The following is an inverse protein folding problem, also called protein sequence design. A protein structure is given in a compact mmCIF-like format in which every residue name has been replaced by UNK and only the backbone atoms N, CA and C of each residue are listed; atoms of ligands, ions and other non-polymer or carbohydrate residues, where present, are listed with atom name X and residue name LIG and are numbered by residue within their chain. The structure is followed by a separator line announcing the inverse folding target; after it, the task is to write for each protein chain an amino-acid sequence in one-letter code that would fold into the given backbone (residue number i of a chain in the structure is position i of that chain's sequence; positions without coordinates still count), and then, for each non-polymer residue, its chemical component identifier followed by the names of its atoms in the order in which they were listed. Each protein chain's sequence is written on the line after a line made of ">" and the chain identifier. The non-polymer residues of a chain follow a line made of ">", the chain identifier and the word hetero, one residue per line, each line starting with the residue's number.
data_IF_644814660021
#
_entry.id   IF_644814660021
#
_cell.length_a   1.000
_cell.length_b   1.000
_cell.length_c   1.000
_cell.angle_alpha   90.00
_cell.angle_beta   90.00
_cell.angle_gamma   90.00
#
_symmetry.space_group_name_H-M   'P 1'
#
loop_
_entity.id
_entity.type
_entity.pdbx_description
1 polymer ?
#
# COMPACT_ATOMS: atom_id res chain seq x y z
N UNK A 1 4.07 -14.78 3.56
CA UNK A 1 2.83 -14.22 3.22
C UNK A 1 2.32 -12.91 3.69
N UNK A 2 2.29 -13.44 4.99
CA UNK A 2 2.03 -12.39 6.63
C UNK A 2 2.48 -11.07 5.77
N UNK A 3 3.52 -10.69 5.50
CA UNK A 3 3.47 -9.38 5.39
C UNK A 3 3.14 -8.54 4.24
N UNK A 4 2.30 -8.99 3.90
CA UNK A 4 1.62 -8.44 2.23
C UNK A 4 0.46 -8.19 2.66
N UNK A 5 -0.54 -7.06 2.15
CA UNK A 5 -1.65 -6.97 2.04
C UNK A 5 -2.56 -7.10 0.55
N UNK A 6 -3.51 -7.82 0.19
CA UNK A 6 -4.05 -7.61 -1.33
C UNK A 6 -5.11 -6.77 -0.87
N UNK A 7 -5.04 -5.54 -1.91
CA UNK A 7 -6.35 -4.38 -1.44
C UNK A 7 -7.05 -4.78 -3.16
N UNK A 8 -8.40 -4.96 -2.89
CA UNK A 8 -9.38 -5.48 -3.52
C UNK A 8 -11.08 -5.71 -3.15
N UNK A 9 -11.80 -5.51 -4.03
CA UNK A 9 -13.41 -5.50 -3.64
C UNK A 9 -14.01 -6.93 -4.71
N UNK A 10 -14.65 -6.98 -4.08
CA UNK A 10 -15.73 -8.03 -4.22
C UNK A 10 -17.09 -7.47 -4.86
N UNK A 11 -16.94 -8.23 -6.20
CA UNK A 11 -18.23 -7.77 -7.30
C UNK A 11 -18.87 -8.76 -8.59
N UNK A 12 -20.38 -8.43 -8.47
CA UNK A 12 -20.76 -9.35 -9.34
C UNK A 12 -20.81 -8.81 -10.65
N UNK A 13 -19.91 -7.89 -11.37
CA UNK A 13 -20.01 -7.58 -12.15
C UNK A 13 -18.57 -7.54 -12.94
N UNK A 14 -17.87 -8.26 -14.35
CA UNK A 14 -16.63 -8.17 -14.55
C UNK A 14 -15.93 -6.79 -14.65
N UNK A 15 -14.68 -6.52 -14.11
CA UNK A 15 -14.21 -5.44 -14.63
C UNK A 15 -14.13 -4.73 -15.73
N UNK A 16 -14.68 -3.37 -16.23
CA UNK A 16 -14.83 -2.48 -17.34
C UNK A 16 -13.23 -2.62 -17.57
N UNK A 17 -12.00 -2.40 -17.20
CA UNK A 17 -10.89 -2.08 -17.60
C UNK A 17 -10.12 -3.51 -18.73
N UNK A 18 -9.82 -3.24 -19.50
CA UNK A 18 -9.28 -4.55 -20.31
C UNK A 18 -7.78 -4.80 -19.65
N UNK A 19 -7.27 -3.82 -18.42
CA UNK A 19 -6.00 -4.47 -18.03
C UNK A 19 -6.43 -5.02 -16.18
N UNK A 20 -7.52 -4.81 -16.30
CA UNK A 20 -7.96 -5.07 -14.76
C UNK A 20 -7.57 -6.98 -14.04
N UNK A 21 -6.91 -7.05 -13.01
CA UNK A 21 -6.37 -8.44 -12.82
C UNK A 21 -7.90 -9.05 -11.80
N UNK A 22 -7.89 -9.35 -11.97
CA UNK A 22 -9.29 -10.35 -10.86
C UNK A 22 -9.17 -11.82 -11.11
N UNK A 23 -9.88 -12.27 -10.11
CA UNK A 23 -10.07 -13.93 -9.99
C UNK A 23 -11.58 -13.88 -9.51
N UNK A 24 -12.14 -15.07 -10.23
CA UNK A 24 -13.68 -15.65 -10.47
C UNK A 24 -13.63 -16.53 -9.17
N UNK A 25 -14.47 -15.98 -8.47
CA UNK A 25 -15.07 -17.11 -7.26
C UNK A 25 -15.95 -17.70 -7.40
N UNK A 26 -16.22 -19.04 -6.70
CA UNK A 26 -17.31 -20.43 -7.21
C UNK A 26 -19.00 -19.99 -6.68
N UNK A 27 -18.81 -18.50 -6.53
CA UNK A 27 -20.07 -18.00 -6.27
C UNK A 27 -20.84 -17.63 -7.68
N UNK A 28 -19.45 -16.98 -8.71
CA UNK A 28 -19.81 -16.28 -9.70
C UNK A 28 -19.73 -14.87 -9.25
N UNK A 29 -19.21 -15.03 -8.04
CA UNK A 29 -18.56 -13.08 -8.19
C UNK A 29 -17.45 -13.03 -8.01
N UNK A 30 -16.40 -11.83 -8.32
CA UNK A 30 -15.08 -11.72 -9.15
C UNK A 30 -14.41 -11.15 -7.94
N UNK A 31 -13.38 -11.08 -7.05
CA UNK A 31 -12.25 -10.53 -6.70
C UNK A 31 -11.76 -9.32 -7.13
N UNK A 32 -11.84 -8.22 -7.71
CA UNK A 32 -11.08 -7.36 -8.59
C UNK A 32 -9.94 -6.65 -7.55
N UNK A 33 -8.76 -7.22 -8.03
CA UNK A 33 -7.41 -6.71 -7.19
C UNK A 33 -6.85 -5.16 -7.31
N UNK A 34 -6.92 -4.24 -6.98
CA UNK A 34 -6.66 -3.18 -7.35
C UNK A 34 -4.97 -2.74 -6.96
N UNK A 35 -4.23 -3.61 -5.68
CA UNK A 35 -2.95 -3.13 -5.42
C UNK A 35 -2.71 -3.86 -4.45
N UNK A 36 -1.70 -3.93 -4.01
CA UNK A 36 -0.75 -4.70 -2.65
C UNK A 36 0.64 -3.58 -2.10
N UNK A 37 0.19 -3.89 -0.83
CA UNK A 37 1.01 -3.08 0.07
C UNK A 37 2.18 -4.51 0.77
N UNK A 38 3.35 -4.19 0.83
CA UNK A 38 4.32 -4.96 0.82
C UNK A 38 5.27 -4.30 1.96
N UNK A 39 4.88 -4.92 3.00
CA UNK A 39 5.59 -4.04 4.54
C UNK A 39 6.88 -4.62 4.47
N UNK A 40 7.46 -5.66 4.32
CA UNK A 40 9.49 -6.02 3.95
C UNK A 40 9.68 -4.39 2.96
N UNK A 41 8.84 -3.67 2.61
CA UNK A 41 9.64 -2.43 1.36
C UNK A 41 9.38 -1.20 2.18
N UNK A 42 9.20 -0.92 3.23
CA UNK A 42 8.75 0.18 3.88
C UNK A 42 10.06 0.83 4.44
N UNK A 43 9.41 2.28 4.27
CA UNK A 43 10.96 3.05 4.43
C UNK A 43 10.69 3.87 5.66
N UNK A 44 11.85 4.55 6.15
CA UNK A 44 11.82 5.71 6.97
C UNK A 44 11.97 6.94 6.61
N UNK A 45 11.27 7.68 6.26
CA UNK A 45 10.81 9.12 5.56
C UNK A 45 10.84 10.44 6.82
N UNK A 46 12.02 11.02 6.21
CA UNK A 46 11.81 12.43 7.26
C UNK A 46 10.33 13.56 7.17
N UNK A 47 9.64 14.26 7.92
CA UNK A 47 8.75 15.47 8.11
C UNK A 47 9.63 16.40 6.36
N UNK A 48 9.01 16.45 6.03
CA UNK A 48 9.04 17.17 4.51
C UNK A 48 9.93 17.02 3.49
N UNK A 49 9.86 15.56 3.56
CA UNK A 49 10.33 15.04 2.03
C UNK A 49 9.81 13.95 1.47
N UNK A 50 8.47 14.63 1.77
CA UNK A 50 6.80 13.96 1.75
C UNK A 50 6.05 14.81 1.01
N UNK A 51 5.23 14.64 0.13
CA UNK A 51 3.95 15.62 0.17
C UNK A 51 2.66 14.94 0.13
N UNK A 52 1.58 15.38 1.00
CA UNK A 52 0.48 14.63 0.80
C UNK A 52 -0.62 15.17 -0.56
N UNK A 53 -0.92 13.55 -1.04
CA UNK A 53 -1.39 13.71 -2.35
C UNK A 53 -3.16 14.22 -1.72
N UNK A 54 -3.32 15.19 -3.22
CA UNK A 54 -5.30 15.53 -2.84
C UNK A 54 -5.55 14.47 -4.03
N UNK A 55 -7.06 14.25 -3.08
CA UNK A 55 -7.95 13.06 -3.36
C UNK A 55 -8.75 13.69 -3.73
N UNK A 56 -9.51 15.36 -3.37
CA UNK A 56 -10.45 15.28 -3.69
C UNK A 56 -11.04 15.23 -5.23
N UNK A 57 -12.26 15.44 -5.50
CA UNK A 57 -12.62 15.42 -6.49
C UNK A 57 -12.47 16.80 -7.21
N UNK A 58 -12.16 17.22 -8.74
CA UNK A 58 -12.40 18.88 -8.70
C UNK A 58 -12.85 18.68 -10.30
N UNK A 59 -14.04 19.41 -10.58
CA UNK A 59 -14.83 19.35 -11.96
C UNK A 59 -14.00 19.28 -13.26
N UNK A 60 -12.34 20.13 -12.59
CA UNK A 60 -12.00 20.38 -13.78
C UNK A 60 -10.89 19.47 -14.17
N UNK A 61 -10.93 18.56 -13.55
CA UNK A 61 -9.81 17.24 -13.49
C UNK A 61 -10.02 15.82 -14.57
N UNK A 62 -9.31 15.47 -15.98
CA UNK A 62 -9.08 15.15 -16.57
C UNK A 62 -9.99 13.63 -16.53
N UNK A 63 -10.68 12.95 -17.30
CA UNK A 63 -11.06 12.15 -17.05
C UNK A 63 -9.48 11.09 -16.84
N UNK A 64 -8.57 10.85 -16.70
CA UNK A 64 -7.61 10.10 -16.50
C UNK A 64 -7.46 10.56 -15.10
N UNK A 65 -7.17 11.69 -14.30
CA UNK A 65 -6.60 11.89 -13.37
C UNK A 65 -8.27 11.59 -12.43
N UNK A 66 -9.18 11.95 -12.72
CA UNK A 66 -10.86 11.62 -11.93
C UNK A 66 -10.73 9.79 -12.04
N UNK A 67 -10.60 8.77 -12.54
CA UNK A 67 -10.67 7.71 -12.56
C UNK A 67 -9.32 7.42 -11.60
N UNK A 68 -7.85 7.94 -11.50
CA UNK A 68 -6.83 7.56 -10.72
C UNK A 68 -7.27 8.16 -9.56
N UNK A 69 -7.97 9.37 -9.12
CA UNK A 69 -8.52 9.59 -8.02
C UNK A 69 -9.28 8.37 -7.41
N UNK A 70 -10.71 7.95 -8.04
CA UNK A 70 -11.64 6.99 -7.74
C UNK A 70 -10.57 5.75 -7.10
N UNK A 71 -9.85 5.37 -7.89
CA UNK A 71 -9.16 4.48 -7.65
C UNK A 71 -8.34 4.14 -6.38
N UNK A 72 -7.42 5.20 -6.30
CA UNK A 72 -6.83 5.64 -4.67
C UNK A 72 -7.47 5.81 -3.68
N UNK A 73 -8.88 6.27 -3.95
CA UNK A 73 -9.94 6.58 -3.07
C UNK A 73 -10.47 5.32 -2.59
N UNK A 74 -10.83 4.30 -3.25
CA UNK A 74 -11.45 3.11 -3.15
C UNK A 74 -9.91 2.21 -2.01
N UNK A 75 -8.56 2.21 -2.47
CA UNK A 75 -7.80 2.00 -2.15
C UNK A 75 -7.20 2.04 -0.58
N UNK A 76 -7.29 3.76 -0.67
CA UNK A 76 -7.33 4.08 0.69
C UNK A 76 -8.37 3.79 1.60
N UNK A 77 -9.77 3.60 1.14
CA UNK A 77 -10.97 3.21 2.12
C UNK A 77 -10.68 1.88 2.80
N UNK A 78 -9.85 0.92 1.62
CA UNK A 78 -9.97 -0.50 2.36
C UNK A 78 -8.64 -0.17 3.19
N UNK A 79 -7.40 0.40 3.11
CA UNK A 79 -6.42 0.52 4.15
C UNK A 79 -6.94 1.19 5.73
N UNK A 80 -7.93 1.98 5.35
CA UNK A 80 -8.27 2.33 6.52
C UNK A 80 -8.65 1.37 7.22
N UNK A 81 -10.14 0.71 7.19
CA UNK A 81 -10.76 -0.76 7.59
C UNK A 81 -9.87 -1.32 8.06
N UNK A 82 -8.51 -1.69 7.42
CA UNK A 82 -7.33 -2.76 8.24
C UNK A 82 -6.45 -1.87 8.47
N UNK A 83 -6.38 -0.79 8.93
CA UNK A 83 -5.21 -0.25 9.19
C UNK A 83 -4.59 -0.71 11.01
N UNK A 84 -5.64 -0.74 11.72
CA UNK A 84 -4.61 -1.59 13.21
C UNK A 84 -4.20 -2.91 12.68
N UNK A 85 -4.67 -3.93 11.54
CA UNK A 85 -3.33 -4.73 11.39
C UNK A 85 -2.11 -4.82 10.60
N UNK A 86 -2.24 -3.30 9.47
CA UNK A 86 -1.38 -3.31 8.90
C UNK A 86 -0.23 -2.39 9.69
N UNK A 87 -0.49 -1.52 11.13
CA UNK A 87 0.01 -1.08 11.80
C UNK A 87 0.58 -2.26 12.96
N UNK A 88 -0.12 -3.22 13.48
CA UNK A 88 0.39 -4.02 13.85
C UNK A 88 1.65 -5.38 13.14
N UNK A 89 1.29 -6.03 11.67
CA UNK A 89 2.50 -6.53 11.13
C UNK A 89 3.32 -6.11 10.64
N UNK A 90 3.69 -4.73 10.51
CA UNK A 90 4.35 -3.78 10.51
C UNK A 90 5.21 -3.49 11.39
N UNK A 91 5.14 -3.34 12.59
CA UNK A 91 6.01 -3.55 13.88
C UNK A 91 6.09 -5.05 14.82
N UNK A 92 5.82 -5.90 14.80
CA UNK A 92 5.99 -7.13 14.40
C UNK A 92 7.82 -7.36 13.53
N UNK A 93 7.20 -7.11 12.01
CA UNK A 93 8.45 -7.25 11.48
C UNK A 93 9.90 -6.07 11.53
N UNK A 94 9.13 -5.45 11.67
CA UNK A 94 10.61 -4.48 12.55
C UNK A 94 11.05 -4.99 13.96
N UNK A 95 10.48 -5.12 14.83
CA UNK A 95 10.85 -5.59 15.66
C UNK A 95 11.34 -6.97 15.82
N UNK A 96 11.10 -7.86 15.14
CA UNK A 96 11.75 -9.11 14.96
C UNK A 96 12.96 -8.89 14.29
N UNK A 97 13.31 -7.90 13.09
CA UNK A 97 14.62 -7.64 12.53
C UNK A 97 15.62 -6.69 13.59
N UNK A 98 15.24 -6.18 13.93
CA UNK A 98 16.00 -5.13 15.17
C UNK A 98 16.14 -6.18 16.16
N UNK A 99 15.42 -6.91 16.76
CA UNK A 99 15.95 -7.74 17.53
C UNK A 99 16.49 -9.00 17.20
N UNK A 100 16.60 -9.22 16.16
CA UNK A 100 17.58 -10.92 15.57
C UNK A 100 19.10 -10.28 14.97
N UNK A 101 18.87 -9.27 14.57
CA UNK A 101 19.65 -8.45 13.25
C UNK A 101 19.44 -9.38 11.80
N UNK A 102 18.36 -10.57 11.86
CA UNK A 102 18.42 -11.09 10.74
C UNK A 102 17.50 -10.32 9.69
N UNK A 103 18.07 -9.76 8.64
CA UNK A 103 17.49 -9.58 7.27
C UNK A 103 16.49 -10.47 6.27
N UNK A 104 15.50 -10.78 6.67
CA UNK A 104 14.54 -11.95 6.06
C UNK A 104 15.01 -11.50 4.51
N UNK A 105 14.73 -12.55 3.29
CA UNK A 105 14.90 -12.67 2.21
C UNK A 105 13.88 -11.12 1.36
N UNK A 106 14.51 -10.40 0.72
CA UNK A 106 13.66 -9.55 -0.01
C UNK A 106 13.15 -8.52 0.93
N UNK A 107 13.77 -8.20 2.41
CA UNK A 107 13.17 -7.14 3.34
C UNK A 107 14.06 -6.18 3.36
N UNK A 108 13.84 -4.72 3.39
CA UNK A 108 14.29 -3.93 3.44
C UNK A 108 15.07 -3.84 4.85
N UNK A 109 16.64 -3.20 4.74
CA UNK A 109 17.89 -3.53 6.25
C UNK A 109 17.06 -1.79 6.73
N UNK A 110 16.00 -2.46 7.56
CA UNK A 110 15.47 -1.24 8.57
C UNK A 110 16.62 -0.47 9.22
N UNK A 111 17.25 -1.22 9.70
CA UNK A 111 18.12 0.01 10.55
C UNK A 111 19.50 0.57 9.74
N UNK A 112 20.01 -0.28 8.62
CA UNK A 112 20.94 0.73 7.59
C UNK A 112 20.16 2.12 7.17
N UNK A 113 18.30 1.70 6.47
CA UNK A 113 17.55 2.99 5.85
C UNK A 113 17.45 3.76 6.98
N UNK A 114 17.47 3.65 8.41
CA UNK A 114 17.25 4.99 9.47
C UNK A 114 18.27 5.13 9.89
N UNK A 115 19.33 4.63 9.96
CA UNK A 115 20.86 5.84 9.94
C UNK A 115 21.07 6.27 8.34
N UNK A 116 20.73 6.01 7.51
CA UNK A 116 21.08 6.55 5.90
C UNK A 116 19.97 7.88 5.95
N UNK A 117 18.61 7.62 6.63
CA UNK A 117 17.51 8.59 6.36
C UNK A 117 18.04 9.95 7.74
N UNK A 118 18.65 9.41 8.67
CA UNK A 118 19.28 10.28 9.39
C UNK A 118 20.68 11.16 9.00
N UNK A 119 20.91 10.62 8.00
CA UNK A 119 22.25 11.29 6.85
C UNK A 119 21.83 12.23 5.85
N UNK A 120 20.21 12.45 5.98
CA UNK A 120 19.77 12.58 4.50
C UNK A 120 19.43 14.21 5.31
N UNK A 121 19.54 15.21 4.22
CA UNK A 121 19.76 16.75 4.34
C UNK A 121 17.82 17.05 4.32
N UNK A 122 17.08 17.73 5.39
CA UNK A 122 15.67 18.21 4.64
C UNK A 122 16.22 19.69 4.47
N UNK A 123 15.22 19.67 3.18
CA UNK A 123 16.07 21.42 3.12
C UNK A 123 14.32 22.13 3.32
#
# INVERSE_FOLDING_TARGET
>A
EEDRFLIYEISNKKPLSKNAVFKELSDGTIEQIFSVIDLKKMLPIKEGLYTRVDLTTNPQDSVETRNYKNLMNKEFSFCLKILPLIIQKANKLYDEQISTGKIAKFCCDFKLLEEKSREYPVK
#
